data_IF_810523668560
#
_entry.id   IF_810523668560
#
_cell.length_a   1.000
_cell.length_b   1.000
_cell.length_c   1.000
_cell.angle_alpha   90.00
_cell.angle_beta   90.00
_cell.angle_gamma   90.00
#
_symmetry.space_group_name_H-M   'P 1'
#
loop_
_entity.id
_entity.type
_entity.pdbx_description
1 polymer ?
#
# COMPACT_ATOMS: atom_id res chain seq x y z
N UNK A 1 2.09 -2.43 0.83
CA UNK A 1 3.04 -1.34 1.50
C UNK A 1 4.69 -2.11 2.42
N UNK A 2 4.90 -1.18 2.65
CA UNK A 2 6.60 -1.71 3.40
C UNK A 2 6.52 -1.86 4.45
N UNK A 3 7.23 -3.06 5.03
CA UNK A 3 7.16 -3.03 6.46
C UNK A 3 8.91 -3.70 6.66
N UNK A 4 9.35 -3.32 7.30
CA UNK A 4 10.81 -3.75 8.58
C UNK A 4 10.75 -5.07 9.35
N UNK A 5 11.45 -5.70 9.59
CA UNK A 5 11.31 -7.70 10.00
C UNK A 5 13.06 -7.10 9.95
N UNK A 6 13.02 -8.23 11.98
CA UNK A 6 14.77 -8.35 12.18
C UNK A 6 14.96 -9.10 11.10
N UNK A 7 16.03 -9.34 10.51
CA UNK A 7 16.87 -9.81 9.59
C UNK A 7 18.14 -9.87 10.37
N UNK A 8 18.86 -10.58 10.77
CA UNK A 8 20.47 -10.77 10.89
C UNK A 8 21.41 -10.49 9.64
N UNK A 9 22.65 -9.19 9.69
CA UNK A 9 23.19 -9.00 8.71
C UNK A 9 22.80 -8.86 7.54
N UNK A 10 21.37 -7.46 7.85
CA UNK A 10 21.04 -7.23 6.81
C UNK A 10 20.79 -5.58 7.50
N UNK A 11 20.70 -4.90 6.65
CA UNK A 11 20.35 -3.38 6.85
C UNK A 11 19.81 -2.59 5.99
N UNK A 12 18.80 -1.69 6.61
CA UNK A 12 18.07 -0.51 5.71
C UNK A 12 17.62 0.79 5.82
N UNK A 13 18.09 1.62 4.65
CA UNK A 13 18.29 2.84 5.03
C UNK A 13 17.09 3.68 5.16
N UNK A 14 17.29 4.81 5.75
CA UNK A 14 15.63 5.88 5.83
C UNK A 14 16.13 7.24 6.37
N UNK A 15 15.04 7.83 6.40
CA UNK A 15 14.89 9.36 7.29
C UNK A 15 15.04 9.12 8.36
N UNK A 16 16.16 10.05 9.27
CA UNK A 16 15.66 10.10 11.02
C UNK A 16 14.65 11.66 10.86
N UNK A 17 13.86 11.35 11.31
CA UNK A 17 12.90 12.84 11.12
C UNK A 17 12.39 12.88 13.19
N UNK A 18 12.58 14.32 13.03
CA UNK A 18 12.27 14.95 14.46
C UNK A 18 11.09 14.92 14.13
N UNK A 19 9.96 14.75 14.74
CA UNK A 19 8.45 15.20 14.78
C UNK A 19 7.93 15.74 16.44
N UNK A 20 7.28 17.24 16.37
CA UNK A 20 6.47 17.25 17.52
C UNK A 20 5.36 16.46 17.74
N UNK A 21 4.81 16.15 18.88
CA UNK A 21 4.09 15.51 19.42
C UNK A 21 2.56 14.95 18.61
N UNK A 22 2.10 16.34 18.55
CA UNK A 22 1.03 16.26 17.64
C UNK A 22 0.96 15.69 16.33
N UNK A 23 1.92 16.03 15.49
CA UNK A 23 2.27 15.11 13.89
C UNK A 23 2.31 14.17 14.24
N UNK A 24 3.56 13.00 15.15
CA UNK A 24 3.75 12.07 15.49
C UNK A 24 2.43 11.28 15.73
N UNK A 25 1.41 12.17 16.74
CA UNK A 25 -0.01 10.97 16.82
C UNK A 25 -0.90 11.03 15.60
N UNK A 26 -1.22 12.26 14.84
CA UNK A 26 -1.58 12.15 13.11
C UNK A 26 -0.67 11.25 12.27
N UNK A 27 0.41 10.56 12.43
CA UNK A 27 1.32 10.03 11.84
C UNK A 27 0.99 8.64 12.44
N UNK A 28 1.15 8.42 13.56
CA UNK A 28 0.36 7.37 13.81
C UNK A 28 -1.05 6.93 14.15
N UNK A 29 -2.11 7.67 13.97
CA UNK A 29 -3.45 7.34 13.57
C UNK A 29 -3.41 6.80 12.16
N UNK A 30 -2.51 7.29 11.01
CA UNK A 30 -2.68 6.99 9.85
C UNK A 30 -1.90 6.03 9.31
N UNK A 31 -1.37 5.27 10.22
CA UNK A 31 -0.89 3.71 10.27
C UNK A 31 -2.20 2.95 10.74
N UNK A 32 -3.00 3.18 10.87
CA UNK A 32 -4.17 2.95 11.52
C UNK A 32 -3.98 2.49 13.15
N UNK A 33 -3.47 3.11 14.04
CA UNK A 33 -3.19 3.27 15.55
C UNK A 33 -4.82 3.47 16.40
N UNK A 34 -5.48 3.94 15.45
CA UNK A 34 -6.77 4.39 16.16
C UNK A 34 -7.95 3.30 16.28
N UNK A 35 -7.31 2.18 15.72
CA UNK A 35 -8.19 0.85 15.41
C UNK A 35 -8.13 -0.01 16.39
N UNK A 36 -9.22 -0.44 16.45
CA UNK A 36 -9.50 -1.95 17.87
C UNK A 36 -7.90 -3.21 17.67
N UNK A 37 -7.39 -3.32 16.58
CA UNK A 37 -6.39 -3.92 15.89
C UNK A 37 -5.69 -3.11 14.98
N UNK A 38 -4.90 -2.37 15.66
CA UNK A 38 -3.89 -1.48 14.18
C UNK A 38 -2.71 -3.14 13.50
N UNK A 39 -2.65 -1.87 12.34
CA UNK A 39 -1.73 -2.86 11.09
C UNK A 39 -0.31 -2.98 11.90
N UNK A 40 0.15 -1.36 12.09
CA UNK A 40 1.34 -1.99 12.11
C UNK A 40 1.89 -1.44 14.05
N UNK A 41 2.79 -1.63 14.34
CA UNK A 41 3.41 -1.70 16.09
C UNK A 41 4.67 -0.43 15.94
N UNK A 42 4.48 -0.28 17.05
CA UNK A 42 6.06 1.02 17.30
C UNK A 42 6.92 -0.20 17.63
N UNK A 43 8.17 0.17 16.94
CA UNK A 43 9.34 -0.32 17.42
C UNK A 43 10.43 0.63 17.86
N UNK A 44 11.06 0.48 18.97
CA UNK A 44 12.93 1.48 19.15
C UNK A 44 13.47 0.70 18.52
N UNK A 45 13.73 1.06 17.34
CA UNK A 45 15.43 0.92 16.79
C UNK A 45 16.65 1.99 17.41
N UNK A 46 17.95 1.48 16.70
CA UNK A 46 18.85 1.77 16.94
C UNK A 46 19.69 2.32 15.52
N UNK A 47 19.32 3.63 14.99
CA UNK A 47 19.80 3.66 13.50
C UNK A 47 21.41 4.59 14.04
N UNK A 48 22.08 4.22 12.68
CA UNK A 48 23.35 5.20 12.68
C UNK A 48 23.10 5.96 11.80
N UNK A 49 23.71 7.13 11.89
CA UNK A 49 23.87 8.39 11.21
C UNK A 49 24.96 7.74 10.13
N UNK A 50 25.40 8.46 8.65
CA UNK A 50 26.40 7.65 7.82
C UNK A 50 27.84 8.46 8.76
N UNK A 51 28.75 7.25 8.42
CA UNK A 51 30.23 7.73 9.10
C UNK A 51 29.75 8.10 10.76
N UNK A 52 29.26 7.68 10.96
CA UNK A 52 28.68 7.83 13.00
C UNK A 52 28.85 6.96 13.53
N UNK A 53 29.32 6.73 14.32
CA UNK A 53 28.90 4.92 15.28
C UNK A 53 28.48 5.55 16.44
N UNK A 54 28.08 6.65 17.32
CA UNK A 54 26.89 7.01 17.98
C UNK A 54 25.62 6.72 17.02
N UNK A 55 24.48 4.92 18.35
CA UNK A 55 23.57 5.15 17.64
C UNK A 55 22.48 6.38 17.91
N UNK A 56 21.55 6.43 17.61
CA UNK A 56 20.27 7.20 18.10
C UNK A 56 19.11 6.34 17.75
N UNK A 57 18.58 6.48 19.08
CA UNK A 57 17.25 5.83 19.41
C UNK A 57 15.87 6.30 18.90
N UNK A 58 15.54 5.46 17.92
CA UNK A 58 14.43 5.72 17.10
C UNK A 58 13.32 5.34 17.44
N UNK A 59 12.12 5.74 16.78
CA UNK A 59 10.65 4.51 16.63
C UNK A 59 10.57 4.52 14.92
N UNK A 60 10.27 3.24 15.03
CA UNK A 60 10.08 2.90 13.54
C UNK A 60 8.46 2.39 13.32
N UNK A 61 7.81 1.84 12.49
CA UNK A 61 6.62 1.15 12.34
C UNK A 61 6.53 -0.29 11.76
N UNK A 62 7.08 -1.30 12.31
CA UNK A 62 6.67 -2.81 11.97
C UNK A 62 5.28 -3.25 11.59
N UNK A 63 5.27 -3.88 10.91
CA UNK A 63 3.62 -4.50 10.44
C UNK A 63 3.63 -5.80 11.17
N UNK A 64 2.76 -5.68 12.30
CA UNK A 64 1.93 -6.81 13.04
C UNK A 64 1.92 -8.42 12.69
N UNK A 65 1.92 -9.57 12.67
CA UNK A 65 1.96 -10.79 12.60
C UNK A 65 1.10 -10.98 11.61
N UNK A 66 -0.51 -10.57 11.79
CA UNK A 66 -1.50 -10.40 11.93
C UNK A 66 -1.91 -10.16 10.17
N UNK A 67 -1.48 -8.83 10.30
CA UNK A 67 -1.30 -7.92 9.34
C UNK A 67 -0.53 -7.99 8.09
N UNK A 68 0.74 -9.11 8.48
CA UNK A 68 1.74 -9.84 7.21
C UNK A 68 0.89 -10.58 6.12
N UNK A 69 1.36 -10.15 5.42
CA UNK A 69 0.57 -11.10 4.00
C UNK A 69 1.28 -12.58 3.83
N UNK A 70 1.10 -13.55 3.23
CA UNK A 70 1.97 -14.75 3.81
C UNK A 70 2.90 -14.71 2.59
N UNK A 71 2.63 -14.09 1.29
CA UNK A 71 3.69 -13.48 0.35
C UNK A 71 3.97 -12.32 0.46
N UNK A 72 4.88 -11.78 0.12
CA UNK A 72 5.15 -10.14 0.10
C UNK A 72 4.36 -10.20 -1.88
N UNK A 73 3.64 -8.97 -1.31
CA UNK A 73 3.29 -8.55 -2.72
C UNK A 73 4.41 -7.58 -3.64
N UNK A 74 4.08 -7.58 -4.73
CA UNK A 74 5.07 -6.65 -5.43
C UNK A 74 4.38 -5.19 -5.31
N UNK A 75 5.21 -3.82 -4.65
CA UNK A 75 4.91 -2.40 -4.98
C UNK A 75 3.97 -1.82 -5.68
N UNK A 76 3.41 -1.15 -5.85
CA UNK A 76 2.74 -0.06 -7.11
C UNK A 76 4.28 0.39 -7.76
N UNK A 77 4.23 0.80 -8.87
CA UNK A 77 5.51 2.05 -9.19
C UNK A 77 4.93 3.07 -9.39
N UNK A 78 3.88 3.69 -8.52
CA UNK A 78 3.83 4.75 -7.89
C UNK A 78 3.87 5.10 -6.65
N UNK A 79 4.24 3.94 -5.54
CA UNK A 79 5.02 3.97 -4.31
C UNK A 79 6.16 3.63 -4.45
N UNK A 80 6.84 3.44 -5.61
CA UNK A 80 8.36 2.88 -5.73
C UNK A 80 8.90 4.06 -6.52
N UNK A 81 8.21 4.86 -7.24
CA UNK A 81 8.80 6.49 -7.68
C UNK A 81 9.25 7.13 -6.57
N UNK A 82 8.06 7.35 -5.71
CA UNK A 82 8.10 7.78 -4.38
C UNK A 82 9.00 7.61 -3.18
N UNK A 83 9.22 6.42 -3.12
CA UNK A 83 10.92 6.34 -2.57
C UNK A 83 11.91 5.93 -2.98
N UNK A 84 11.98 5.88 -4.37
CA UNK A 84 13.40 6.30 -4.96
C UNK A 84 13.66 7.69 -5.14
N UNK A 85 12.91 8.62 -5.62
CA UNK A 85 13.01 9.98 -5.55
C UNK A 85 13.33 10.45 -3.68
N UNK A 86 12.55 10.05 -2.73
CA UNK A 86 12.72 10.25 -1.79
C UNK A 86 13.96 9.89 -1.12
N UNK A 87 14.84 8.88 -1.53
CA UNK A 87 15.89 7.96 -1.32
C UNK A 87 17.14 9.27 -2.26
N UNK A 88 17.17 9.17 -3.28
CA UNK A 88 17.74 10.45 -4.18
C UNK A 88 17.84 12.03 -3.39
N UNK A 89 16.72 12.18 -2.93
CA UNK A 89 16.48 13.89 -2.34
C UNK A 89 17.33 13.31 -0.98
N UNK A 90 17.05 12.48 -0.06
CA UNK A 90 17.82 12.81 1.28
C UNK A 90 19.49 12.31 1.08
N UNK A 91 19.95 12.14 -0.66
CA UNK A 91 21.32 11.44 -0.69
C UNK A 91 21.54 10.22 -0.25
N UNK A 92 20.58 9.09 0.09
CA UNK A 92 20.67 7.46 0.71
C UNK A 92 21.69 6.96 -0.47
N UNK A 93 22.65 6.01 0.74
CA UNK A 93 23.72 5.80 -0.29
C UNK A 93 23.17 5.66 -1.26
N UNK A 94 23.89 5.20 -2.54
CA UNK A 94 24.39 4.69 -4.28
C UNK A 94 23.56 3.28 -3.94
N UNK A 95 24.61 2.18 -3.11
CA UNK A 95 23.88 0.81 -3.11
C UNK A 95 22.63 0.65 -3.01
N UNK A 96 22.09 1.42 -2.06
CA UNK A 96 20.44 1.05 -1.81
C UNK A 96 19.21 1.44 -2.57
N UNK A 97 20.27 3.09 -3.15
CA UNK A 97 18.94 3.55 -4.19
C UNK A 97 19.21 2.55 -5.42
N UNK A 98 20.38 2.28 -5.61
CA UNK A 98 20.26 0.99 -6.63
C UNK A 98 19.25 -0.20 -6.66
N UNK A 99 19.30 -0.75 -5.57
CA UNK A 99 18.85 -2.04 -4.56
C UNK A 99 16.90 -1.62 -5.17
N UNK A 100 16.37 -0.30 -4.90
CA UNK A 100 15.15 -0.08 -4.55
C UNK A 100 14.62 0.78 -6.41
N UNK A 101 16.11 0.59 -7.37
CA UNK A 101 15.25 0.57 -8.40
C UNK A 101 15.40 -1.00 -9.48
N UNK A 102 15.68 -1.58 -8.81
CA UNK A 102 16.32 -3.23 -8.85
C UNK A 102 14.48 -3.48 -8.92
N UNK A 103 14.10 -3.01 -7.44
CA UNK A 103 12.51 -4.24 -7.21
C UNK A 103 11.75 -4.24 -7.88
N UNK A 104 10.87 -5.52 -8.09
CA UNK A 104 10.09 -5.84 -8.98
C UNK A 104 9.04 -4.85 -8.52
N UNK A 105 8.50 -4.05 -9.30
CA UNK A 105 6.86 -3.86 -9.61
C UNK A 105 5.63 -4.24 -10.11
N UNK A 106 4.60 -4.30 -9.43
CA UNK A 106 3.29 -4.65 -10.16
C UNK A 106 3.02 -3.16 -11.13
N UNK A 107 2.80 -3.98 -12.39
CA UNK A 107 1.70 -3.35 -13.50
C UNK A 107 0.47 -3.71 -13.47
N UNK A 108 -0.07 -2.90 -12.83
CA UNK A 108 -1.71 -3.39 -12.53
C UNK A 108 -2.35 -2.63 -13.86
N UNK A 109 -3.07 -3.56 -14.81
CA UNK A 109 -3.76 -2.89 -15.98
C UNK A 109 -4.99 -2.25 -15.81
N UNK A 110 -4.94 -0.56 -16.10
CA UNK A 110 -6.16 0.38 -16.28
C UNK A 110 -6.95 -0.23 -16.05
N UNK A 111 -7.62 -1.70 -16.56
CA UNK A 111 -9.11 -2.28 -16.95
C UNK A 111 -9.33 -2.47 -15.09
N UNK A 112 -7.85 -3.38 -14.41
CA UNK A 112 -8.36 -3.84 -13.34
C UNK A 112 -8.23 -3.21 -12.37
N UNK A 113 -7.98 -1.95 -12.41
CA UNK A 113 -7.49 -0.60 -11.71
C UNK A 113 -8.81 -0.14 -11.43
N UNK A 114 -9.62 0.28 -12.78
CA UNK A 114 -10.77 0.91 -12.86
C UNK A 114 -11.89 -0.11 -12.33
N UNK A 115 -11.85 -1.32 -12.32
CA UNK A 115 -12.88 -2.66 -11.43
C UNK A 115 -12.26 -2.17 -9.91
N UNK A 116 -11.27 -2.47 -9.31
CA UNK A 116 -10.79 -2.52 -7.87
C UNK A 116 -11.02 -0.98 -7.06
N UNK A 117 -10.98 0.04 -8.13
CA UNK A 117 -11.33 1.53 -7.37
C UNK A 117 -12.52 1.48 -7.20
N UNK A 118 -13.56 1.22 -8.15
CA UNK A 118 -15.52 0.98 -7.98
C UNK A 118 -15.65 -0.27 -7.24
N UNK A 119 -15.12 -1.19 -6.72
CA UNK A 119 -15.12 -2.17 -5.73
C UNK A 119 -14.77 -1.21 -4.46
N UNK A 120 -14.22 -0.51 -4.19
CA UNK A 120 -13.35 0.27 -3.07
C UNK A 120 -14.62 1.07 -2.31
N UNK A 121 -15.19 1.73 -3.35
CA UNK A 121 -16.18 2.13 -3.00
C UNK A 121 -17.63 1.19 -2.36
N UNK A 122 -17.63 0.84 -2.95
CA UNK A 122 -18.81 -0.94 -1.87
C UNK A 122 -18.22 -1.40 -0.74
N UNK A 123 -16.45 -1.90 -0.88
CA UNK A 123 -15.99 -1.83 0.48
C UNK A 123 -15.76 -0.57 1.70
N UNK A 124 -16.09 -0.04 1.28
CA UNK A 124 -15.97 1.70 1.99
C UNK A 124 -17.31 1.62 2.89
N UNK A 125 -18.29 1.72 1.76
CA UNK A 125 -19.25 1.38 2.68
C UNK A 125 -19.91 0.39 3.31
N UNK A 126 -19.52 -0.95 2.90
CA UNK A 126 -19.66 -2.17 3.99
C UNK A 126 -18.64 -2.06 5.21
N UNK A 127 -17.65 -1.25 5.37
CA UNK A 127 -16.70 -1.06 6.52
C UNK A 127 -17.71 -0.12 7.36
N UNK A 128 -18.53 0.83 7.19
CA UNK A 128 -18.72 1.64 7.41
C UNK A 128 -20.47 1.13 7.86
N UNK A 129 -21.25 0.03 7.44
CA UNK A 129 -21.91 -0.98 7.80
C UNK A 129 -21.59 -1.61 8.74
N UNK A 130 -20.41 -1.98 9.45
CA UNK A 130 -19.77 -3.38 10.08
C UNK A 130 -20.15 -4.49 9.15
N UNK A 131 -20.04 -4.42 7.89
CA UNK A 131 -20.17 -5.81 7.61
C UNK A 131 -18.98 -6.59 6.92
N UNK A 132 -18.17 -6.62 7.71
CA UNK A 132 -16.60 -7.04 7.24
C UNK A 132 -16.50 -8.31 6.61
N UNK A 133 -16.87 -9.47 7.06
CA UNK A 133 -16.97 -10.91 6.86
C UNK A 133 -16.94 -10.28 5.33
N UNK A 134 -17.88 -10.21 4.37
CA UNK A 134 -18.36 -9.70 2.61
C UNK A 134 -16.99 -9.88 2.10
N UNK A 135 -16.63 -8.32 2.98
CA UNK A 135 -15.37 -8.14 2.46
C UNK A 135 -14.07 -8.75 2.39
N UNK A 136 -14.20 -9.62 3.58
CA UNK A 136 -12.95 -10.61 4.04
C UNK A 136 -13.23 -11.57 2.68
N UNK A 137 -14.00 -12.52 2.46
CA UNK A 137 -14.39 -13.40 1.39
C UNK A 137 -13.44 -12.93 -0.01
N UNK A 138 -14.00 -11.71 -0.27
CA UNK A 138 -13.47 -11.15 -1.66
C UNK A 138 -12.14 -11.15 -1.85
N UNK A 139 -11.43 -10.47 -0.41
CA UNK A 139 -10.17 -9.65 -0.20
C UNK A 139 -9.59 -11.30 -0.33
N UNK A 140 -10.02 -12.10 0.52
CA UNK A 140 -9.24 -13.38 0.60
C UNK A 140 -9.11 -14.51 -1.43
N UNK A 141 -10.54 -14.41 -1.89
CA UNK A 141 -10.45 -15.00 -2.87
C UNK A 141 -9.54 -13.76 -4.47
N UNK A 142 -9.58 -12.82 -3.91
CA UNK A 142 -8.30 -12.02 -4.89
C UNK A 142 -7.22 -12.57 -4.78
N UNK A 143 -6.42 -12.24 -3.23
CA UNK A 143 -5.27 -12.82 -3.11
C UNK A 143 -4.99 -14.51 -3.62
N UNK A 144 -5.87 -15.30 -3.46
CA UNK A 144 -5.99 -16.38 -3.93
C UNK A 144 -5.45 -16.37 -5.54
N UNK A 145 -5.66 -15.48 -6.02
CA UNK A 145 -6.10 -15.45 -7.83
C UNK A 145 -4.32 -14.84 -7.84
N UNK A 146 -3.69 -14.09 -6.96
CA UNK A 146 -2.51 -13.27 -7.04
C UNK A 146 -1.57 -13.75 -7.45
N UNK A 147 -0.97 -13.43 -8.66
CA UNK A 147 1.00 -14.25 -8.73
C UNK A 147 1.30 -12.91 -8.62
N UNK A 148 2.81 -13.17 -8.15
CA UNK A 148 3.37 -11.75 -8.01
C UNK A 148 4.18 -12.11 -10.00
N UNK A 149 5.06 -10.54 -9.96
CA UNK A 149 5.04 -9.97 -11.36
C UNK A 149 6.70 -10.75 -11.57
N UNK A 150 7.40 -10.80 -10.69
CA UNK A 150 8.36 -11.38 -10.14
C UNK A 150 8.80 -12.72 -10.84
N UNK A 151 8.24 -13.87 -9.78
CA UNK A 151 7.83 -15.46 -10.41
C UNK A 151 6.65 -15.84 -11.16
N UNK A 152 6.20 -15.24 -11.93
CA UNK A 152 5.51 -15.49 -12.87
C UNK A 152 5.72 -14.85 -14.67
N UNK A 153 5.27 -16.00 -15.51
CA UNK A 153 5.22 -15.55 -17.06
C UNK A 153 3.93 -14.40 -17.73
N UNK A 154 4.29 -13.87 -18.32
CA UNK A 154 3.47 -12.73 -19.41
C UNK A 154 2.07 -13.27 -19.01
N UNK A 155 1.71 -14.49 -20.09
CA UNK A 155 0.37 -15.13 -19.92
C UNK A 155 -0.10 -15.40 -19.12
N UNK A 156 0.54 -16.19 -17.32
CA UNK A 156 -0.07 -16.56 -16.01
C UNK A 156 -0.48 -15.35 -15.59
N UNK A 157 0.20 -14.37 -15.54
CA UNK A 157 -0.15 -13.07 -14.92
C UNK A 157 -0.97 -12.30 -15.57
N UNK A 158 -1.47 -12.31 -17.20
CA UNK A 158 -2.96 -12.07 -17.31
C UNK A 158 -3.75 -12.57 -17.25
N UNK A 159 -3.76 -13.47 -17.52
CA UNK A 159 -4.92 -14.92 -16.47
C UNK A 159 -4.98 -14.72 -15.22
N UNK A 160 -4.42 -14.58 -13.99
CA UNK A 160 -4.01 -13.94 -12.77
C UNK A 160 -5.07 -12.95 -12.50
N UNK A 161 -5.03 -11.82 -13.72
CA UNK A 161 -5.19 -10.47 -13.62
C UNK A 161 -6.93 -10.58 -13.69
N UNK A 162 -6.90 -11.22 -15.00
CA UNK A 162 -8.18 -11.79 -15.49
C UNK A 162 -9.35 -12.47 -14.60
N UNK A 163 -8.86 -13.00 -13.59
CA UNK A 163 -9.51 -13.90 -12.34
C UNK A 163 -9.87 -13.30 -10.84
N UNK A 164 -8.56 -12.35 -11.05
CA UNK A 164 -9.11 -11.00 -10.14
C UNK A 164 -10.11 -9.95 -10.51
N UNK A 165 -10.12 -9.93 -11.70
CA UNK A 165 -11.04 -8.77 -12.42
C UNK A 165 -12.55 -9.29 -12.20
N UNK A 166 -12.81 -11.04 -12.71
CA UNK A 166 -13.69 -11.46 -12.43
C UNK A 166 -14.43 -11.81 -11.14
N UNK A 167 -13.81 -11.62 -9.92
CA UNK A 167 -14.12 -11.85 -8.52
C UNK A 167 -14.66 -10.67 -8.23
N UNK A 168 -13.95 -9.18 -8.33
CA UNK A 168 -14.11 -7.90 -8.21
C UNK A 168 -15.11 -6.99 -8.91
N UNK A 169 -15.68 -7.96 -10.03
CA UNK A 169 -17.05 -6.73 -11.10
C UNK A 169 -18.13 -6.70 -10.30
N UNK A 170 -18.36 -8.19 -9.68
CA UNK A 170 -19.94 -7.70 -8.81
C UNK A 170 -19.98 -6.92 -8.38
N UNK A 171 -18.75 -6.59 -7.14
CA UNK A 171 -18.93 -5.78 -5.98
C UNK A 171 -18.72 -4.48 -6.97
N UNK A 172 -17.52 -4.10 -8.35
CA UNK A 172 -17.11 -2.79 -8.92
C UNK A 172 -18.96 -2.26 -9.61
N UNK A 173 -19.51 -3.48 -9.97
CA UNK A 173 -20.96 -2.14 -10.79
C UNK A 173 -21.27 -2.23 -9.44
N UNK A 174 -21.92 -2.83 -8.19
CA UNK A 174 -22.76 -2.30 -7.12
C UNK A 174 -21.60 -0.82 -6.34
N UNK A 175 -20.59 -1.03 -6.84
CA UNK A 175 -19.96 0.29 -6.47
C UNK A 175 -19.83 1.54 -7.16
N UNK A 176 -20.06 1.44 -8.44
CA UNK A 176 -20.27 2.58 -9.13
C UNK A 176 -21.80 2.96 -9.68
N UNK A 177 -22.63 1.89 -8.35
CA UNK A 177 -23.97 2.54 -8.44
C UNK A 177 -23.82 4.00 -6.96
N UNK A 178 -23.17 2.93 -5.92
CA UNK A 178 -22.76 3.71 -4.59
C UNK A 178 -21.89 5.34 -5.16
N UNK A 179 -21.00 5.26 -5.70
CA UNK A 179 -19.98 6.28 -6.32
C UNK A 179 -21.37 7.31 -6.75
N UNK A 180 -21.91 6.81 -8.00
CA UNK A 180 -22.84 7.85 -9.25
C UNK A 180 -24.53 8.14 -7.89
N UNK A 181 -24.63 7.48 -7.19
CA UNK A 181 -25.66 8.14 -5.90
C UNK A 181 -24.98 8.87 -5.14
N UNK A 182 -24.11 8.63 -4.74
CA UNK A 182 -22.84 9.72 -3.77
C UNK A 182 -22.95 11.26 -4.68
N UNK A 183 -22.40 11.28 -6.03
CA UNK A 183 -22.35 12.13 -6.31
C UNK A 183 -23.80 13.47 -6.77
N UNK A 184 -24.65 12.18 -7.37
CA UNK A 184 -25.94 13.09 -7.20
C UNK A 184 -26.60 13.87 -5.83
N UNK A 185 -26.60 13.34 -5.21
CA UNK A 185 -26.27 13.97 -3.81
C UNK A 185 -25.52 14.82 -3.20
N UNK A 186 -24.37 15.27 -3.86
CA UNK A 186 -23.40 16.09 -3.91
C UNK A 186 -22.91 16.01 -2.88
N UNK A 187 -22.43 15.19 -2.57
CA UNK A 187 -21.66 14.63 -1.31
C UNK A 187 -20.20 13.76 -2.48
N UNK A 188 -19.02 14.91 -1.76
CA UNK A 188 -17.57 14.87 -2.31
C UNK A 188 -16.80 13.50 -1.61
N UNK A 189 -15.90 12.79 -2.82
CA UNK A 189 -15.52 11.55 -2.39
C UNK A 189 -14.10 12.58 -1.14
N UNK A 190 -14.37 11.58 -0.68
CA UNK A 190 -13.13 11.32 0.41
C UNK A 190 -11.73 11.57 0.11
N UNK A 191 -10.95 12.33 0.81
CA UNK A 191 -9.51 12.75 0.17
C UNK A 191 -8.44 11.85 -0.02
N UNK A 192 -9.19 9.90 0.72
CA UNK A 192 -7.81 9.60 0.72
C UNK A 192 -8.32 8.93 -0.95
N UNK A 193 -9.99 8.68 -1.18
CA UNK A 193 -9.95 8.09 -2.50
C UNK A 193 -10.02 9.23 -3.64
N UNK A 194 -9.88 10.07 -3.49
CA UNK A 194 -9.76 11.31 -4.19
C UNK A 194 -8.28 10.84 -4.70
N UNK A 195 -7.29 10.69 -3.87
CA UNK A 195 -5.60 10.51 -4.15
C UNK A 195 -5.70 8.97 -4.81
N UNK A 196 -6.32 7.81 -4.67
CA UNK A 196 -6.05 6.99 -5.32
C UNK A 196 -7.08 6.92 -6.91
N UNK A 197 -7.79 8.11 -6.80
CA UNK A 197 -8.51 8.21 -8.31
C UNK A 197 -7.35 8.66 -9.48
N UNK A 198 -7.20 10.19 -8.46
CA UNK A 198 -6.20 11.06 -9.79
C UNK A 198 -4.88 10.53 -9.65
N UNK A 199 -4.42 9.54 -8.72
CA UNK A 199 -3.25 8.62 -9.15
C UNK A 199 -3.56 8.03 -9.96
N UNK A 200 -4.85 7.52 -10.24
CA UNK A 200 -5.45 6.98 -11.84
C UNK A 200 -4.47 7.30 -13.57
N UNK A 201 -4.42 8.43 -13.41
CA UNK A 201 -4.46 9.04 -14.58
C UNK A 201 -3.02 9.57 -15.04
N UNK A 202 -2.42 9.50 -14.21
CA UNK A 202 -0.50 9.45 -14.67
C UNK A 202 -0.27 8.36 -14.74
N UNK A 203 -0.45 7.31 -14.96
CA UNK A 203 0.18 6.23 -15.38
C UNK A 203 -0.12 6.06 -16.87
N UNK A 204 -0.57 7.49 -17.55
CA UNK A 204 -0.88 7.15 -18.40
C UNK A 204 0.11 7.31 -20.10
N UNK A 205 0.95 7.75 -19.81
CA UNK A 205 2.39 7.73 -20.65
C UNK A 205 3.55 6.88 -20.42
N UNK A 206 3.07 5.65 -20.90
CA UNK A 206 4.52 4.74 -21.63
C UNK A 206 4.04 3.47 -22.06
#
# INVERSE_FOLDING_TARGET
MAGIYPSPNSTIHGALATLPREDYENLWMSEGGGMDKPSYEEVEVECYKYNEVTPVKAIAFMARPHARLKNDGDPSRRYMRMLINGASELGLEQEYQKYLKDLVTDATPRYLRMIAINHLFLTSWMFRTKKRTAARVISNAVNYFYLSSGNSTFITRRISQLLQAIVLLPGALVGSFIRAWGWWKGREVNGMMKIIIDDGEEGGDE
#
